data_IF_177354382071
#
_entry.id   IF_177354382071
#
_cell.length_a   1.000
_cell.length_b   1.000
_cell.length_c   1.000
_cell.angle_alpha   90.00
_cell.angle_beta   90.00
_cell.angle_gamma   90.00
#
_symmetry.space_group_name_H-M   'P 1'
#
loop_
_entity.id
_entity.type
_entity.pdbx_description
1 polymer ?
#
# COMPACT_ATOMS: atom_id res chain seq x y z
N UNK A 1 22.15 -15.00 15.21
CA UNK A 1 21.71 -13.82 14.67
C UNK A 1 22.89 -13.23 13.75
N UNK A 2 22.66 -13.17 12.50
CA UNK A 2 23.22 -12.41 11.68
C UNK A 2 23.27 -11.12 12.13
N UNK A 3 24.65 -10.37 12.20
CA UNK A 3 24.18 -8.84 12.16
C UNK A 3 23.97 -7.91 10.93
N UNK A 4 22.97 -7.60 10.50
CA UNK A 4 22.95 -6.85 9.69
C UNK A 4 23.89 -5.45 9.67
N UNK A 5 24.56 -5.49 8.19
CA UNK A 5 25.50 -3.91 7.91
C UNK A 5 24.61 -3.14 7.82
N UNK A 6 25.87 -1.79 8.65
CA UNK A 6 25.13 -0.43 9.06
C UNK A 6 25.11 -0.42 7.38
N UNK A 7 25.72 -0.64 6.43
CA UNK A 7 25.01 -0.56 4.86
C UNK A 7 23.89 -0.35 4.48
N UNK A 8 22.92 -1.98 5.00
CA UNK A 8 21.88 -2.04 4.54
C UNK A 8 20.94 -1.51 5.29
N UNK A 9 20.80 -1.16 6.72
CA UNK A 9 20.06 -0.69 7.55
C UNK A 9 20.37 0.75 7.38
N UNK A 10 21.35 1.89 6.41
CA UNK A 10 21.33 2.75 5.90
C UNK A 10 20.37 2.92 4.65
N UNK A 11 20.30 2.12 4.03
CA UNK A 11 19.65 2.05 2.61
C UNK A 11 18.19 2.09 2.92
N UNK A 12 18.02 0.93 4.04
CA UNK A 12 16.44 1.08 4.49
C UNK A 12 15.90 2.26 4.73
N UNK A 13 16.55 2.95 5.41
CA UNK A 13 16.27 4.69 6.28
C UNK A 13 15.82 5.65 4.80
N UNK A 14 17.08 4.91 3.71
CA UNK A 14 16.61 5.95 2.77
C UNK A 14 15.69 5.98 1.78
N UNK A 15 15.31 4.36 1.79
CA UNK A 15 13.98 4.14 0.81
C UNK A 15 12.72 4.83 1.79
N UNK A 16 12.67 4.74 3.40
CA UNK A 16 11.48 5.64 3.96
C UNK A 16 11.75 6.78 3.69
N UNK A 17 12.37 7.60 3.98
CA UNK A 17 13.11 8.95 3.29
C UNK A 17 12.20 9.76 2.59
N UNK A 18 12.85 9.10 0.98
CA UNK A 18 11.87 9.68 0.07
C UNK A 18 10.51 9.51 -0.12
N UNK A 19 10.48 8.41 0.32
CA UNK A 19 8.96 8.97 0.65
C UNK A 19 8.23 9.61 0.95
N UNK A 20 8.86 10.01 2.71
CA UNK A 20 8.66 11.12 3.26
C UNK A 20 8.90 12.58 2.38
N UNK A 21 9.77 12.53 1.53
CA UNK A 21 10.00 14.02 0.99
C UNK A 21 9.19 14.60 -0.45
N UNK A 22 8.13 13.88 -1.02
CA UNK A 22 7.39 13.76 -1.80
C UNK A 22 5.97 14.59 -1.41
N UNK A 23 6.27 14.63 -0.22
CA UNK A 23 4.48 14.55 0.59
C UNK A 23 4.90 16.16 0.94
N UNK A 24 5.88 17.36 1.38
CA UNK A 24 6.42 18.17 1.61
C UNK A 24 6.04 19.29 0.60
N UNK A 25 5.72 19.35 -0.17
CA UNK A 25 6.29 20.29 -1.62
C UNK A 25 4.73 21.23 -2.23
N UNK A 26 3.43 20.42 -1.09
CA UNK A 26 2.24 20.91 -1.95
C UNK A 26 1.77 21.28 -0.52
N UNK A 27 2.06 22.59 0.21
CA UNK A 27 1.75 23.18 1.09
C UNK A 27 1.68 24.64 1.00
N UNK A 28 1.10 25.04 0.38
CA UNK A 28 1.38 26.52 -0.01
C UNK A 28 -0.01 27.37 -0.70
N UNK A 29 -0.66 27.77 -0.07
CA UNK A 29 -2.40 28.57 -0.84
C UNK A 29 -3.24 28.77 0.30
N UNK A 30 -3.07 30.28 0.45
CA UNK A 30 -3.74 31.60 1.74
C UNK A 30 -5.17 30.89 1.75
N UNK A 31 -5.58 31.08 3.17
CA UNK A 31 -6.73 31.29 3.49
C UNK A 31 -7.48 32.48 2.67
N UNK A 32 -9.10 32.67 2.87
CA UNK A 32 -9.91 33.85 3.24
C UNK A 32 -11.34 32.90 3.93
N UNK A 33 -11.53 33.54 4.85
CA UNK A 33 -12.66 33.58 6.04
C UNK A 33 -13.30 34.19 5.22
N UNK A 34 -14.83 33.42 5.21
CA UNK A 34 -15.99 34.13 5.35
C UNK A 34 -17.01 33.10 6.50
N UNK A 35 -17.86 33.96 7.03
CA UNK A 35 -18.86 33.06 7.97
C UNK A 35 -19.97 32.85 7.99
N UNK A 36 -20.66 31.94 9.31
CA UNK A 36 -21.79 31.73 9.87
C UNK A 36 -22.97 31.09 8.34
N UNK A 37 -23.26 29.95 8.74
CA UNK A 37 -24.42 30.19 9.87
C UNK A 37 -25.07 28.43 10.32
N UNK A 38 -24.87 28.34 11.71
CA UNK A 38 -25.70 27.00 12.28
C UNK A 38 -26.94 26.75 11.77
N UNK A 39 -27.27 25.05 11.35
CA UNK A 39 -28.31 24.60 11.19
C UNK A 39 -28.05 22.98 11.71
N UNK A 40 -28.78 22.84 12.86
CA UNK A 40 -28.69 21.37 13.25
C UNK A 40 -29.96 20.50 12.42
N UNK A 41 -29.22 19.46 12.03
CA UNK A 41 -29.88 18.29 11.33
C UNK A 41 -29.50 17.09 12.38
N UNK A 42 -30.58 16.49 12.64
CA UNK A 42 -30.31 14.99 13.32
C UNK A 42 -29.91 14.02 12.94
N UNK A 43 -29.21 13.26 13.38
CA UNK A 43 -28.59 12.12 13.19
C UNK A 43 -29.46 11.11 13.31
N UNK A 44 -30.08 10.40 11.53
CA UNK A 44 -30.73 9.06 11.91
C UNK A 44 -29.37 7.77 11.09
N UNK A 45 -29.14 7.25 12.55
CA UNK A 45 -28.84 5.97 12.04
C UNK A 45 -29.10 4.93 11.26
N UNK A 46 -28.55 4.93 10.23
CA UNK A 46 -29.19 3.66 9.10
C UNK A 46 -27.69 2.50 9.63
N UNK A 47 -28.07 1.78 10.57
CA UNK A 47 -27.63 0.25 10.34
C UNK A 47 -27.48 -0.35 8.46
N UNK A 48 -26.56 0.33 7.89
CA UNK A 48 -26.64 -0.60 6.88
C UNK A 48 -25.67 -2.13 7.17
N UNK A 49 -26.44 -2.71 7.03
CA UNK A 49 -26.13 -4.42 6.79
C UNK A 49 -26.41 -4.60 5.57
N UNK A 50 -25.04 -4.48 5.19
CA UNK A 50 -24.43 -4.73 3.76
C UNK A 50 -24.16 -6.21 3.56
N UNK A 51 -25.00 -6.87 3.02
CA UNK A 51 -24.93 -8.13 1.86
C UNK A 51 -24.38 -8.01 1.00
N UNK A 52 -23.18 -9.17 1.49
CA UNK A 52 -22.09 -9.48 0.33
C UNK A 52 -22.63 -9.40 -1.40
N UNK A 53 -22.09 -8.18 -1.75
CA UNK A 53 -22.20 -8.30 -3.14
C UNK A 53 -20.57 -8.47 -3.75
N UNK A 54 -20.64 -9.22 -4.60
CA UNK A 54 -19.34 -9.92 -4.97
C UNK A 54 -17.94 -8.41 -5.75
N UNK A 55 -18.52 -7.54 -6.14
CA UNK A 55 -17.73 -6.08 -6.48
C UNK A 55 -17.65 -5.19 -5.36
N UNK A 56 -17.85 -5.21 -3.77
CA UNK A 56 -17.91 -4.26 -3.32
C UNK A 56 -16.77 -3.82 -2.89
N UNK A 57 -16.68 -2.08 -3.07
CA UNK A 57 -15.52 -1.61 -2.94
C UNK A 57 -15.10 -0.19 -1.87
N UNK A 58 -14.50 -0.35 -1.17
CA UNK A 58 -14.43 1.09 -0.05
C UNK A 58 -13.85 2.08 -0.59
N UNK A 59 -15.04 3.22 -1.20
CA UNK A 59 -14.02 4.49 -1.54
C UNK A 59 -13.17 5.39 -1.25
N UNK A 60 -12.69 6.15 -1.73
CA UNK A 60 -11.62 7.32 -1.60
C UNK A 60 -12.65 7.84 -0.39
N UNK A 61 -11.78 8.38 0.96
CA UNK A 61 -12.49 8.45 2.08
C UNK A 61 -11.01 8.75 3.30
N UNK A 62 -11.45 9.39 4.43
CA UNK A 62 -10.76 8.19 5.88
C UNK A 62 -11.53 7.79 6.23
N UNK A 63 -11.52 6.48 7.14
CA UNK A 63 -12.26 5.76 7.52
C UNK A 63 -11.67 5.36 9.12
N UNK A 64 -12.51 4.81 10.44
CA UNK A 64 -11.98 4.34 11.69
C UNK A 64 -12.30 3.08 11.12
N UNK A 65 -10.99 2.26 11.57
CA UNK A 65 -11.31 0.68 11.60
C UNK A 65 -11.90 0.02 13.19
N UNK A 66 -12.80 -0.58 12.55
CA UNK A 66 -13.49 -1.03 13.86
C UNK A 66 -14.87 -0.61 13.67
N UNK A 67 -15.43 0.46 13.64
CA UNK A 67 -16.54 0.96 13.57
C UNK A 67 -17.07 1.85 11.48
N UNK A 68 -16.34 1.81 10.55
CA UNK A 68 -16.76 2.18 9.53
C UNK A 68 -16.22 0.95 8.76
N UNK A 69 -15.22 0.31 8.74
CA UNK A 69 -14.75 -0.61 8.14
C UNK A 69 -14.04 -1.39 9.18
N UNK A 70 -14.40 -2.85 8.71
CA UNK A 70 -13.65 -3.69 9.11
C UNK A 70 -12.51 -4.46 9.75
N UNK A 71 -11.39 -4.79 10.50
CA UNK A 71 -10.14 -4.94 10.75
C UNK A 71 -10.06 -6.11 9.43
N UNK A 72 -8.80 -6.01 9.20
CA UNK A 72 -8.65 -7.36 8.30
C UNK A 72 -7.53 -7.26 7.06
N UNK A 73 -7.18 -8.21 6.09
CA UNK A 73 -6.36 -7.51 4.83
C UNK A 73 -7.40 -6.92 3.94
N UNK A 74 -6.52 -6.40 3.16
CA UNK A 74 -7.07 -5.84 1.84
C UNK A 74 -6.29 -5.73 0.87
N UNK A 75 -6.98 -5.57 -0.04
CA UNK A 75 -6.08 -4.91 -1.73
C UNK A 75 -6.44 -3.72 -2.11
N UNK A 76 -5.88 -2.40 -1.87
CA UNK A 76 -5.89 -1.11 -2.62
C UNK A 76 -5.23 -1.35 -3.79
N UNK A 77 -6.30 -0.63 -4.69
CA UNK A 77 -6.30 -0.35 -6.12
C UNK A 77 -5.91 1.08 -6.58
N UNK A 78 -4.77 1.40 -7.58
CA UNK A 78 -4.98 3.35 -7.50
C UNK A 78 -5.75 3.43 -8.77
N UNK A 79 -6.68 4.15 -8.73
CA UNK A 79 -7.82 4.62 -9.85
C UNK A 79 -7.12 5.36 -10.70
N UNK A 80 -6.16 6.91 -10.57
CA UNK A 80 -5.72 7.31 -10.86
C UNK A 80 -4.19 7.23 -10.82
N UNK A 81 -3.39 7.96 -11.74
CA UNK A 81 -1.58 8.18 -11.27
C UNK A 81 -2.16 9.45 -9.67
N UNK A 82 -1.42 9.39 -8.70
CA UNK A 82 -1.42 10.37 -7.85
C UNK A 82 -2.46 9.36 -6.54
N UNK A 83 -2.52 8.12 -7.26
CA UNK A 83 -3.10 6.90 -5.31
C UNK A 83 -2.23 7.16 -4.26
N UNK A 84 -3.12 7.36 -3.17
CA UNK A 84 -1.72 7.39 -1.66
C UNK A 84 -3.54 6.63 -0.82
N UNK A 85 -2.56 6.20 0.05
CA UNK A 85 -3.27 5.64 0.69
C UNK A 85 -2.62 5.90 2.26
N UNK A 86 -3.05 5.91 3.64
CA UNK A 86 -2.11 6.02 4.44
C UNK A 86 -3.25 4.70 5.62
N UNK A 87 -2.12 4.29 6.75
CA UNK A 87 -3.40 3.46 8.01
C UNK A 87 -2.24 4.49 9.01
N UNK A 88 -2.83 4.91 9.53
CA UNK A 88 -2.87 5.98 11.12
C UNK A 88 -3.04 5.33 12.39
N UNK A 89 -2.21 5.54 13.79
CA UNK A 89 -2.93 5.41 14.91
C UNK A 89 -3.93 6.19 15.06
N UNK A 90 -4.41 7.37 14.33
CA UNK A 90 -5.29 8.67 14.90
C UNK A 90 -5.93 9.21 13.47
N UNK A 91 -6.47 9.99 13.68
CA UNK A 91 -6.64 11.18 12.83
C UNK A 91 -6.20 12.33 12.44
N UNK A 92 -5.19 12.56 13.85
CA UNK A 92 -4.39 13.80 13.33
C UNK A 92 -3.75 14.16 12.48
N UNK A 93 -3.44 13.04 11.86
CA UNK A 93 -2.57 13.65 10.15
C UNK A 93 -1.11 13.68 10.26
N UNK A 94 -0.49 13.44 11.99
CA UNK A 94 0.84 14.14 12.42
C UNK A 94 1.54 12.41 11.46
N UNK A 95 2.74 13.44 11.42
CA UNK A 95 3.75 11.89 10.83
C UNK A 95 4.40 11.18 11.57
N UNK A 96 4.22 10.94 13.34
CA UNK A 96 4.48 9.75 14.23
C UNK A 96 3.07 9.09 14.11
N UNK A 97 2.15 8.88 13.93
CA UNK A 97 0.93 8.78 13.99
C UNK A 97 0.70 7.40 12.46
N UNK A 98 1.04 7.91 11.83
CA UNK A 98 1.47 7.13 10.88
C UNK A 98 2.03 5.85 10.83
N UNK A 99 1.45 5.01 10.39
CA UNK A 99 1.93 3.54 10.79
C UNK A 99 2.07 2.93 9.15
N UNK A 100 1.69 3.15 8.52
CA UNK A 100 2.53 2.81 6.61
C UNK A 100 1.53 3.69 5.74
N UNK A 101 2.43 4.13 5.33
CA UNK A 101 1.97 4.88 3.76
C UNK A 101 2.51 4.37 2.49
N UNK A 102 1.54 4.83 1.17
CA UNK A 102 2.38 4.40 0.21
C UNK A 102 1.46 5.22 -1.25
N UNK A 103 2.68 5.84 -2.24
CA UNK A 103 2.07 6.12 -3.21
C UNK A 103 2.01 4.84 -4.27
N UNK A 104 0.88 5.05 -5.02
CA UNK A 104 0.71 4.42 -6.41
C UNK A 104 0.19 4.82 -7.80
N UNK A 105 0.61 4.74 -8.96
CA UNK A 105 0.40 4.83 -10.23
C UNK A 105 -0.66 3.93 -10.81
N UNK A 106 -2.08 4.26 -11.38
CA UNK A 106 -2.55 3.63 -12.12
C UNK A 106 -3.00 2.74 -12.29
N UNK A 107 -3.75 1.65 -11.63
CA UNK A 107 -3.56 0.36 -12.03
C UNK A 107 -2.85 -0.59 -11.06
N UNK A 108 -1.54 0.00 -10.25
CA UNK A 108 -0.99 -0.52 -9.25
C UNK A 108 -2.03 -1.10 -7.60
N UNK A 109 -1.64 -2.35 -6.94
CA UNK A 109 -2.15 -2.39 -6.36
C UNK A 109 -1.07 -2.66 -5.13
N UNK A 110 -1.75 -2.28 -4.15
CA UNK A 110 -1.02 -2.86 -2.72
C UNK A 110 -2.23 -3.60 -1.38
N UNK A 111 -1.18 -4.67 -1.13
CA UNK A 111 -1.95 -5.46 0.48
C UNK A 111 -1.48 -4.66 1.55
N UNK A 112 -2.16 -4.55 2.71
CA UNK A 112 -2.43 -3.68 3.56
C UNK A 112 -3.02 -4.56 4.70
N UNK A 113 -2.64 -4.52 5.86
CA UNK A 113 -3.71 -5.04 7.03
C UNK A 113 -3.65 -4.03 8.01
N UNK A 114 -5.22 -3.61 8.36
CA UNK A 114 -5.50 -2.91 9.18
C UNK A 114 -6.23 -2.95 10.47
N UNK A 115 -6.29 -2.99 11.45
CA UNK A 115 -6.31 -3.60 12.84
C UNK A 115 -7.31 -2.54 13.54
N UNK A 116 -8.51 -2.81 14.34
CA UNK A 116 -9.35 -2.37 15.14
C UNK A 116 -8.48 -0.83 15.58
N UNK A 117 -9.21 0.26 15.91
CA UNK A 117 -8.94 1.34 16.37
C UNK A 117 -7.81 1.98 15.07
N UNK A 118 -7.25 1.66 14.25
CA UNK A 118 -6.62 2.20 13.02
C UNK A 118 -7.19 3.40 12.35
N UNK A 119 -7.14 4.42 11.61
CA UNK A 119 -7.47 5.13 10.74
C UNK A 119 -7.20 5.00 9.11
N UNK A 120 -8.04 4.14 8.30
CA UNK A 120 -7.25 4.36 6.94
C UNK A 120 -8.07 5.60 6.24
N UNK A 121 -6.65 6.15 5.30
CA UNK A 121 -7.08 7.34 4.28
C UNK A 121 -6.80 6.70 2.90
N UNK A 122 -8.05 6.85 1.88
CA UNK A 122 -7.77 6.43 0.53
C UNK A 122 -7.92 7.93 -0.27
N UNK A 123 -6.80 7.78 -1.28
CA UNK A 123 -6.94 9.37 -2.06
C UNK A 123 -6.86 8.46 -3.38
N UNK A 124 -7.48 8.86 -4.66
CA UNK A 124 -7.48 7.95 -5.54
C UNK A 124 -7.16 6.65 -5.77
N UNK A 125 -7.92 5.86 -4.74
CA UNK A 125 -7.79 4.59 -4.91
C UNK A 125 -8.93 3.81 -4.26
N UNK A 126 -9.33 2.65 -4.31
CA UNK A 126 -10.42 1.62 -4.37
C UNK A 126 -9.94 0.95 -3.04
N UNK A 127 -10.44 0.36 -2.22
CA UNK A 127 -9.74 -0.51 -1.12
C UNK A 127 -10.66 -1.77 -1.19
N UNK A 128 -10.67 -3.15 -1.64
CA UNK A 128 -11.56 -4.40 -1.39
C UNK A 128 -10.92 -5.39 -0.64
N UNK A 129 -11.87 -6.27 0.18
CA UNK A 129 -11.01 -7.40 1.03
C UNK A 129 -10.27 -7.97 -0.02
N UNK A 130 -9.35 -8.49 0.74
CA UNK A 130 -8.41 -9.81 -0.19
C UNK A 130 -8.66 -10.63 -0.56
N UNK A 131 -9.73 -11.43 -0.18
CA UNK A 131 -10.35 -12.36 -0.04
C UNK A 131 -11.29 -12.41 -1.77
N UNK A 132 -11.66 -11.03 -1.60
CA UNK A 132 -12.71 -10.66 -2.63
C UNK A 132 -11.86 -10.33 -4.08
N UNK A 133 -10.61 -10.54 -3.87
CA UNK A 133 -9.65 -9.23 -5.27
C UNK A 133 -8.57 -9.97 -4.85
N UNK A 134 -7.99 -10.87 -6.55
CA UNK A 134 -7.08 -11.58 -7.03
C UNK A 134 -6.85 -10.80 -7.59
N UNK A 135 -4.94 -10.34 -7.69
CA UNK A 135 -4.11 -9.51 -8.56
C UNK A 135 -3.69 -10.59 -9.89
N UNK A 136 -4.19 -10.59 -10.52
CA UNK A 136 -3.63 -11.18 -11.90
C UNK A 136 -2.57 -10.63 -13.49
N UNK A 137 -1.67 -10.46 -13.50
CA UNK A 137 -0.60 -9.75 -14.42
C UNK A 137 -1.11 -10.70 -16.01
N UNK A 138 -1.14 -10.03 -16.60
CA UNK A 138 -1.77 -11.09 -17.94
C UNK A 138 -0.80 -11.80 -18.49
N UNK A 139 0.55 -11.79 -18.06
CA UNK A 139 1.15 -12.67 -18.38
C UNK A 139 2.57 -12.61 -17.13
N UNK A 140 3.32 -13.63 -17.16
CA UNK A 140 4.17 -14.15 -15.78
C UNK A 140 5.67 -13.61 -16.75
N UNK A 141 5.68 -13.46 -18.00
CA UNK A 141 6.60 -13.21 -18.63
C UNK A 141 6.96 -11.30 -18.50
N UNK A 142 5.94 -10.94 -17.68
CA UNK A 142 5.52 -9.11 -18.01
C UNK A 142 4.70 -8.86 -17.27
N UNK A 143 4.96 -8.81 -15.49
CA UNK A 143 4.91 -8.95 -14.65
C UNK A 143 4.95 -7.14 -13.52
N UNK A 144 3.64 -6.28 -13.67
CA UNK A 144 4.12 -4.92 -14.07
C UNK A 144 4.28 -4.90 -12.13
N UNK A 145 4.68 -3.16 -12.19
CA UNK A 145 4.98 -2.75 -10.37
C UNK A 145 3.72 -2.67 -9.68
N UNK A 146 3.42 -3.69 -8.78
CA UNK A 146 2.43 -4.18 -7.60
C UNK A 146 3.00 -4.42 -6.54
N UNK A 147 2.02 -4.72 -5.12
CA UNK A 147 2.38 -6.18 -4.47
C UNK A 147 1.51 -7.20 -4.64
N UNK A 148 2.32 -8.00 -4.65
CA UNK A 148 1.23 -9.89 -5.42
C UNK A 148 1.55 -10.85 -4.08
N UNK A 149 0.87 -11.46 -3.61
CA UNK A 149 0.59 -12.37 -2.34
C UNK A 149 0.85 -13.93 -3.41
N UNK A 150 2.14 -14.11 -2.99
CA UNK A 150 2.58 -15.57 -3.98
C UNK A 150 2.13 -17.09 -3.42
N UNK A 151 1.58 -17.22 -4.43
CA UNK A 151 0.57 -18.90 -4.39
C UNK A 151 -0.87 -18.38 -4.56
N UNK A 152 -0.92 -17.15 -4.29
CA UNK A 152 -2.29 -16.69 -4.85
C UNK A 152 -2.61 -15.63 -6.18
N UNK A 153 -1.56 -14.32 -6.00
CA UNK A 153 -1.84 -13.98 -6.94
C UNK A 153 -1.13 -14.03 -8.58
N UNK A 154 0.58 -15.14 -7.73
CA UNK A 154 1.56 -15.23 -8.87
C UNK A 154 2.23 -16.21 -7.91
N UNK A 155 2.48 -17.54 -9.21
CA UNK A 155 3.06 -18.58 -8.18
C UNK A 155 4.69 -18.47 -7.38
N UNK A 156 5.28 -19.22 -6.68
CA UNK A 156 6.22 -18.67 -5.83
C UNK A 156 7.54 -20.08 -7.28
N UNK A 157 8.61 -18.84 -7.16
CA UNK A 157 9.24 -18.92 -8.09
C UNK A 157 10.75 -18.21 -7.97
N UNK A 158 11.30 -18.72 -8.99
CA UNK A 158 12.59 -17.49 -8.98
C UNK A 158 12.22 -16.64 -10.00
N UNK A 159 12.58 -14.94 -9.81
CA UNK A 159 12.00 -13.97 -10.25
C UNK A 159 13.02 -13.43 -11.07
N UNK A 160 12.92 -13.12 -12.27
CA UNK A 160 14.41 -11.97 -12.79
C UNK A 160 13.59 -10.31 -13.05
N UNK A 161 14.19 -9.49 -12.75
CA UNK A 161 13.93 -8.50 -12.25
C UNK A 161 14.46 -7.35 -13.02
N UNK A 162 14.03 -6.74 -13.57
CA UNK A 162 14.25 -5.29 -14.30
C UNK A 162 13.90 -4.22 -14.19
N UNK A 163 14.84 -3.22 -13.43
CA UNK A 163 14.47 -1.50 -13.44
C UNK A 163 13.80 -1.12 -14.44
N UNK A 164 12.85 -0.41 -14.36
CA UNK A 164 11.83 0.20 -15.65
C UNK A 164 11.99 1.94 -15.35
N UNK A 165 12.64 2.32 -14.05
CA UNK A 165 13.00 3.59 -13.51
C UNK A 165 14.25 3.46 -12.28
N UNK A 166 14.93 4.86 -13.00
CA UNK A 166 16.00 4.93 -11.51
C UNK A 166 15.52 4.91 -10.24
N UNK A 167 14.57 4.25 -9.94
CA UNK A 167 14.01 4.15 -8.00
C UNK A 167 13.28 2.80 -8.09
N UNK A 168 14.08 1.65 -8.53
CA UNK A 168 13.58 0.36 -8.91
C UNK A 168 13.98 -0.27 -7.22
N UNK A 169 12.86 -0.86 -7.04
CA UNK A 169 13.00 -1.26 -5.26
C UNK A 169 11.85 -2.46 -5.48
N UNK A 170 12.68 -3.32 -4.64
CA UNK A 170 11.65 -4.80 -4.26
C UNK A 170 11.91 -4.92 -2.88
N UNK A 171 10.74 -5.85 -2.29
CA UNK A 171 10.70 -6.35 -1.22
C UNK A 171 9.83 -7.73 -1.20
N UNK A 172 10.54 -8.17 -0.11
CA UNK A 172 9.90 -9.49 0.69
C UNK A 172 9.09 -9.25 1.79
N UNK A 173 8.12 -9.43 2.03
CA UNK A 173 7.47 -9.46 3.30
C UNK A 173 6.25 -10.94 3.82
N UNK A 174 6.42 -10.85 5.26
CA UNK A 174 5.48 -11.70 6.16
C UNK A 174 4.26 -10.54 6.07
N UNK A 175 4.54 -9.90 6.05
CA UNK A 175 3.60 -9.08 6.84
C UNK A 175 3.67 -7.47 5.95
N UNK A 176 2.67 -7.30 5.40
CA UNK A 176 2.43 -6.04 4.19
C UNK A 176 2.02 -5.01 5.20
N UNK A 177 1.81 -4.79 6.48
CA UNK A 177 1.56 -3.58 7.64
C UNK A 177 2.79 -2.94 7.75
N UNK A 178 3.84 -3.86 8.74
CA UNK A 178 4.71 -3.81 9.07
C UNK A 178 5.91 -3.27 8.19
N UNK A 179 6.53 -2.03 7.98
CA UNK A 179 7.09 -2.23 6.98
C UNK A 179 8.88 -2.71 7.33
N UNK A 180 9.07 -2.53 8.39
CA UNK A 180 10.40 -3.06 8.90
C UNK A 180 10.60 -4.49 9.23
N UNK A 181 9.57 -4.71 10.50
CA UNK A 181 9.78 -6.49 11.24
C UNK A 181 9.19 -7.17 10.41
N UNK A 182 8.26 -7.09 9.18
CA UNK A 182 7.85 -7.79 8.80
C UNK A 182 8.52 -8.16 7.42
N UNK A 183 9.58 -7.50 6.91
CA UNK A 183 10.68 -7.76 6.20
C UNK A 183 11.45 -8.74 5.77
N UNK A 184 11.67 -9.55 4.97
CA UNK A 184 12.62 -11.03 4.48
C UNK A 184 13.69 -10.58 3.95
N UNK A 185 13.37 -9.67 3.06
CA UNK A 185 14.89 -8.97 1.98
C UNK A 185 14.00 -7.85 0.92
N UNK A 186 15.26 -7.09 1.39
CA UNK A 186 14.54 -5.86 -0.11
C UNK A 186 16.08 -5.42 -0.48
N UNK A 187 15.90 -4.68 -1.98
CA UNK A 187 17.50 -4.35 -2.29
C UNK A 187 16.90 -2.90 -3.28
N UNK A 188 17.57 -2.41 -4.02
CA UNK A 188 17.52 -1.03 -4.31
C UNK A 188 17.59 -1.72 -5.81
N UNK A 189 17.48 -1.99 -7.09
CA UNK A 189 18.29 -2.11 -8.55
C UNK A 189 18.59 -0.97 -9.71
N UNK A 190 19.37 -1.00 -9.92
CA UNK A 190 19.81 0.01 -10.84
C UNK A 190 19.53 -0.47 -12.45
N UNK A 191 19.70 -1.65 -12.62
CA UNK A 191 19.59 -2.83 -14.14
C UNK A 191 18.35 -4.14 -13.86
N UNK A 192 19.48 -5.50 -12.80
CA UNK A 192 18.60 -6.36 -12.90
C UNK A 192 19.08 -6.92 -11.81
N UNK A 193 17.89 -7.86 -11.33
CA UNK A 193 18.29 -9.14 -10.01
C UNK A 193 17.51 -9.91 -10.51
N UNK A 194 17.69 -11.15 -9.40
CA UNK A 194 17.18 -12.70 -9.34
C UNK A 194 16.98 -12.53 -7.95
N UNK A 195 15.43 -12.94 -7.52
CA UNK A 195 14.93 -13.11 -6.59
C UNK A 195 14.07 -14.35 -6.26
N UNK A 196 13.96 -15.34 -5.47
CA UNK A 196 13.25 -16.49 -5.31
C UNK A 196 12.22 -15.92 -4.39
N UNK A 197 11.20 -16.04 -4.55
CA UNK A 197 9.90 -15.96 -3.78
C UNK A 197 8.92 -17.05 -3.20
N UNK A 198 8.35 -17.40 -1.85
CA UNK A 198 7.68 -18.33 -1.18
C UNK A 198 6.62 -18.52 -1.29
N UNK A 199 5.84 -19.17 -0.87
CA UNK A 199 4.45 -19.02 -1.19
C UNK A 199 4.10 -18.66 0.64
N UNK A 200 3.07 -17.95 0.26
CA UNK A 200 2.14 -16.73 1.49
C UNK A 200 2.99 -15.49 1.57
N UNK A 201 4.37 -15.01 1.08
CA UNK A 201 4.90 -14.52 0.82
C UNK A 201 4.26 -13.24 0.24
N UNK A 202 4.23 -11.87 0.77
CA UNK A 202 3.85 -10.50 -0.09
C UNK A 202 5.52 -10.02 -0.75
N UNK A 203 5.65 -9.88 -2.13
CA UNK A 203 6.31 -9.49 -3.26
C UNK A 203 5.84 -8.23 -3.60
N UNK A 204 6.37 -7.15 -2.96
CA UNK A 204 6.21 -5.48 -3.95
C UNK A 204 7.34 -5.25 -4.65
N UNK A 205 7.13 -4.75 -5.85
CA UNK A 205 7.85 -4.26 -6.74
C UNK A 205 7.70 -2.77 -7.22
N UNK A 206 8.29 -1.82 -7.01
CA UNK A 206 8.75 -0.62 -7.45
C UNK A 206 9.22 -0.14 -8.59
N UNK A 207 8.60 0.25 -9.43
CA UNK A 207 9.91 0.66 -10.96
C UNK A 207 10.37 -0.32 -11.84
N UNK A 208 9.70 -1.59 -11.70
CA UNK A 208 10.35 -3.11 -11.78
C UNK A 208 9.44 -3.94 -12.96
N UNK A 209 9.99 -4.16 -13.56
CA UNK A 209 8.88 -5.48 -14.26
C UNK A 209 9.45 -6.94 -14.14
N UNK A 210 8.99 -8.00 -13.41
CA UNK A 210 9.22 -8.70 -13.11
C UNK A 210 8.93 -10.25 -14.35
N UNK A 211 9.41 -10.79 -14.39
CA UNK A 211 9.05 -12.33 -15.18
C UNK A 211 9.91 -13.28 -14.10
N UNK A 212 8.73 -14.89 -14.33
CA UNK A 212 8.93 -15.98 -13.62
C UNK A 212 9.85 -16.42 -14.35
N UNK A 213 10.96 -17.11 -14.19
CA UNK A 213 12.50 -17.70 -14.68
C UNK A 213 11.27 -19.36 -14.35
N UNK A 214 12.01 -19.73 -15.90
CA UNK A 214 11.35 -21.12 -16.34
C UNK A 214 12.43 -22.20 -16.27
#
# INVERSE_FOLDING_TARGET
MAKMSIKKILLIVLGVIVIIFIIAGIAGGESKESGSSVSSQEATTKTNTQTANTNSFIKPGMYKVGSEVKAGEYVIEATNNNGYFQVSSDSSGELDSIIVNDNLNKGEFRYIIIKDDDYIKLQNCRMYLSADKTIQPKSLDKIPPSTYKIGKDIPPGEYKLKATTQYAYWERSKNPRDSIYGIIANDNIDDSAYVKVLNGEYFKIVGIEATLVK
#
